data_IF_364764084448
#
_entry.id   IF_364764084448
#
_cell.length_a   1.000
_cell.length_b   1.000
_cell.length_c   1.000
_cell.angle_alpha   90.00
_cell.angle_beta   90.00
_cell.angle_gamma   90.00
#
_symmetry.space_group_name_H-M   'P 1'
#
loop_
_entity.id
_entity.type
_entity.pdbx_description
1 polymer ?
#
# COMPACT_ATOMS: atom_id res chain seq x y z
N UNK A 1 61.80 1.65 39.40
CA UNK A 1 60.65 1.12 38.69
C UNK A 1 59.34 2.01 37.90
N UNK A 2 59.46 2.33 36.48
CA UNK A 2 58.34 3.08 36.03
C UNK A 2 57.71 2.52 35.43
N UNK A 3 56.27 2.15 35.18
CA UNK A 3 55.33 1.51 34.68
C UNK A 3 54.46 2.44 33.63
N UNK A 4 54.74 2.22 32.01
CA UNK A 4 54.23 2.92 31.18
C UNK A 4 52.81 2.10 31.20
N UNK A 5 51.86 3.19 31.45
CA UNK A 5 50.57 2.75 31.08
C UNK A 5 50.21 3.21 29.35
N UNK A 6 50.09 1.94 28.65
CA UNK A 6 49.30 1.79 27.66
C UNK A 6 48.12 2.25 27.19
N UNK A 7 47.84 3.48 26.49
CA UNK A 7 46.62 3.85 26.74
C UNK A 7 46.20 2.78 25.17
N UNK A 8 45.24 1.98 25.41
CA UNK A 8 44.67 1.14 24.07
C UNK A 8 43.28 2.98 23.80
N UNK A 9 43.79 3.02 22.74
CA UNK A 9 42.61 3.72 21.45
C UNK A 9 42.37 2.72 20.48
N UNK A 10 40.87 2.50 21.58
CA UNK A 10 39.89 2.16 20.66
C UNK A 10 39.32 3.02 19.85
N UNK A 11 39.31 2.53 18.37
CA UNK A 11 39.06 3.23 17.48
C UNK A 11 37.59 2.93 16.94
N UNK A 12 36.60 4.03 17.02
CA UNK A 12 35.48 3.83 17.01
C UNK A 12 35.59 4.02 15.06
N UNK A 13 35.53 2.71 14.41
CA UNK A 13 35.44 2.91 12.85
C UNK A 13 33.38 3.45 13.32
N UNK A 14 32.85 5.12 12.46
CA UNK A 14 32.13 5.46 12.15
C UNK A 14 31.07 4.53 10.74
N UNK A 15 30.81 3.56 10.89
CA UNK A 15 30.24 2.90 9.72
C UNK A 15 29.35 4.15 9.08
N UNK A 16 29.53 4.15 7.89
CA UNK A 16 28.82 5.34 7.71
C UNK A 16 26.81 4.81 7.27
N UNK A 17 26.27 5.48 8.14
CA UNK A 17 24.25 5.63 8.21
C UNK A 17 24.18 5.72 6.62
N UNK A 18 24.21 4.66 6.12
CA UNK A 18 22.82 4.73 4.53
C UNK A 18 21.71 4.58 5.34
N UNK A 19 21.01 5.88 5.58
CA UNK A 19 19.56 5.91 5.32
C UNK A 19 19.47 5.82 3.93
N UNK A 20 19.00 4.62 3.68
CA UNK A 20 17.75 4.81 2.48
C UNK A 20 17.07 4.88 3.05
N UNK A 21 16.40 6.29 2.19
CA UNK A 21 14.71 6.15 2.32
C UNK A 21 14.02 5.58 1.26
N UNK A 22 13.06 5.54 1.21
CA UNK A 22 12.08 4.38 0.40
C UNK A 22 12.02 4.71 -1.26
N UNK A 23 13.41 5.30 -1.42
CA UNK A 23 13.13 5.61 -3.06
C UNK A 23 13.84 4.85 -4.13
N UNK A 24 13.42 3.42 -3.19
CA UNK A 24 13.34 2.48 -4.36
C UNK A 24 12.81 0.86 -4.01
N UNK A 25 11.63 1.50 -3.80
CA UNK A 25 10.31 0.63 -3.46
C UNK A 25 10.05 -0.24 -4.92
N UNK A 26 10.02 0.07 -5.61
CA UNK A 26 9.38 -0.41 -6.83
C UNK A 26 10.36 -1.18 -7.23
N UNK A 27 11.55 -1.14 -7.12
CA UNK A 27 13.01 -1.67 -7.81
C UNK A 27 13.25 -2.72 -6.84
N UNK A 28 13.25 -2.53 -5.45
CA UNK A 28 13.09 -3.42 -4.78
C UNK A 28 11.99 -4.36 -4.12
N UNK A 29 10.92 -4.65 -4.95
CA UNK A 29 9.61 -4.72 -4.34
C UNK A 29 9.61 -6.81 -5.34
N UNK A 30 9.74 -7.38 -4.66
CA UNK A 30 9.79 -9.19 -5.17
C UNK A 30 8.47 -9.28 -5.11
N UNK A 31 7.74 -8.80 -6.14
CA UNK A 31 6.27 -9.32 -6.40
C UNK A 31 6.55 -10.04 -7.63
N UNK A 32 5.57 -11.60 -6.84
CA UNK A 32 4.97 -12.10 -8.08
C UNK A 32 3.67 -11.87 -8.55
N UNK A 33 3.31 -11.54 -10.00
CA UNK A 33 2.79 -11.34 -11.08
C UNK A 33 2.11 -10.06 -10.97
N UNK A 34 3.38 -9.15 -10.84
CA UNK A 34 3.28 -7.80 -11.02
C UNK A 34 2.99 -7.12 -12.36
N UNK A 35 1.86 -6.25 -12.24
CA UNK A 35 1.17 -5.72 -13.69
C UNK A 35 2.13 -4.39 -13.61
N UNK A 36 1.95 -3.72 -12.57
CA UNK A 36 2.17 -2.19 -12.68
C UNK A 36 2.83 -1.45 -11.23
N UNK A 37 3.51 -0.95 -10.79
CA UNK A 37 4.70 0.15 -9.82
C UNK A 37 4.85 1.07 -9.98
N UNK A 38 4.42 2.31 -9.02
CA UNK A 38 4.79 3.27 -8.92
C UNK A 38 4.99 4.02 -7.59
N UNK A 39 6.22 4.04 -7.35
CA UNK A 39 7.17 4.64 -6.13
C UNK A 39 7.39 6.27 -5.89
N UNK A 40 6.73 6.99 -7.36
CA UNK A 40 6.52 8.30 -7.76
C UNK A 40 7.79 9.05 -8.13
N UNK A 41 9.14 7.96 -8.16
CA UNK A 41 10.72 8.16 -8.06
C UNK A 41 11.43 8.35 -9.79
N UNK A 42 10.62 7.85 -10.49
CA UNK A 42 11.07 8.23 -11.75
C UNK A 42 10.66 9.90 -12.61
N UNK A 43 11.55 10.12 -13.02
CA UNK A 43 11.50 11.32 -13.89
C UNK A 43 10.47 11.29 -14.99
N UNK A 44 9.93 9.93 -15.83
CA UNK A 44 8.61 10.18 -16.19
C UNK A 44 7.12 10.80 -15.87
N UNK A 45 7.19 11.70 -16.68
CA UNK A 45 5.98 12.23 -16.40
C UNK A 45 4.66 11.72 -15.90
N UNK A 46 3.54 11.91 -15.11
CA UNK A 46 2.43 10.58 -14.58
C UNK A 46 2.10 10.37 -15.90
N UNK A 47 1.71 11.73 -16.72
CA UNK A 47 0.47 11.45 -18.27
C UNK A 47 1.31 9.95 -19.32
N UNK A 48 2.93 9.84 -19.55
CA UNK A 48 3.53 8.92 -19.81
C UNK A 48 3.11 7.13 -19.01
N UNK A 49 2.33 7.14 -18.22
CA UNK A 49 2.29 6.03 -17.17
C UNK A 49 0.86 5.59 -16.70
N UNK A 50 -0.11 7.00 -16.66
CA UNK A 50 -1.59 7.00 -16.43
C UNK A 50 -2.41 7.09 -17.57
N UNK A 51 -3.25 6.70 -18.33
CA UNK A 51 -3.89 7.27 -19.23
C UNK A 51 -4.90 8.70 -18.91
N UNK A 52 -5.54 8.41 -17.61
CA UNK A 52 -5.55 10.00 -17.15
C UNK A 52 -5.26 10.51 -16.14
N UNK A 53 -4.70 11.70 -15.95
CA UNK A 53 -4.09 12.77 -14.95
C UNK A 53 -5.40 13.65 -14.76
N UNK A 54 -5.83 14.02 -13.61
CA UNK A 54 -6.47 15.08 -13.05
C UNK A 54 -5.59 15.82 -12.45
N UNK A 55 -4.78 17.01 -13.11
CA UNK A 55 -3.50 17.68 -12.07
C UNK A 55 -4.66 18.30 -11.15
N UNK A 56 -5.93 18.71 -11.09
CA UNK A 56 -6.39 19.67 -10.56
C UNK A 56 -5.75 21.20 -10.78
N UNK A 57 -5.34 21.39 -12.08
CA UNK A 57 -5.27 22.76 -12.36
C UNK A 57 -3.54 23.07 -11.74
N UNK A 58 -3.08 21.98 -11.49
CA UNK A 58 -1.60 21.92 -10.68
C UNK A 58 -1.59 21.59 -9.47
N UNK A 59 -2.98 21.29 -8.80
CA UNK A 59 -2.75 21.30 -7.33
C UNK A 59 -2.63 20.03 -6.59
N UNK A 60 -2.73 18.75 -7.89
CA UNK A 60 -2.52 17.46 -7.48
C UNK A 60 -1.39 17.03 -8.56
N UNK A 61 -0.52 16.18 -7.94
CA UNK A 61 0.62 16.02 -8.39
C UNK A 61 2.03 15.45 -7.41
N UNK A 62 2.66 15.17 -8.64
CA UNK A 62 4.02 14.33 -7.51
C UNK A 62 5.03 15.33 -6.86
N UNK A 63 5.30 15.76 -5.52
CA UNK A 63 6.29 16.25 -4.96
C UNK A 63 7.11 15.51 -3.65
N UNK A 64 8.48 16.72 -4.23
CA UNK A 64 9.49 16.12 -2.85
C UNK A 64 8.82 15.87 -1.91
N UNK A 65 9.47 15.16 -1.04
CA UNK A 65 9.32 15.08 0.28
C UNK A 65 8.20 14.61 1.10
N UNK A 66 7.01 14.68 0.07
CA UNK A 66 5.82 14.14 0.87
C UNK A 66 5.58 12.90 0.44
N UNK A 67 6.16 11.80 -0.05
CA UNK A 67 6.20 10.36 -0.04
C UNK A 67 6.79 9.80 1.55
N UNK A 68 6.50 8.31 1.47
CA UNK A 68 7.10 7.79 2.69
C UNK A 68 8.32 7.61 2.96
N UNK A 69 8.91 7.84 3.95
CA UNK A 69 10.32 7.92 4.79
C UNK A 69 10.48 9.31 4.31
N UNK A 70 10.36 10.42 3.46
CA UNK A 70 10.95 11.38 2.73
C UNK A 70 10.89 10.83 1.34
N UNK A 71 10.46 10.14 0.66
CA UNK A 71 10.11 9.80 -0.77
C UNK A 71 9.96 11.16 -1.61
N UNK A 72 9.69 10.62 -3.35
CA UNK A 72 8.71 11.81 -3.64
C UNK A 72 7.35 11.13 -3.54
N UNK A 73 6.13 11.67 -3.40
CA UNK A 73 4.91 11.41 -3.39
C UNK A 73 4.22 12.15 -4.02
N UNK A 74 2.80 11.37 -4.27
CA UNK A 74 1.86 12.15 -5.03
C UNK A 74 0.92 13.04 -3.61
N UNK A 75 0.65 14.58 -4.44
CA UNK A 75 0.00 15.47 -3.58
C UNK A 75 -1.77 16.00 -3.85
N UNK A 76 -2.20 15.91 -2.97
CA UNK A 76 -3.75 16.10 -3.96
C UNK A 76 -3.73 17.44 -2.67
N UNK A 77 -4.26 18.33 -2.96
CA UNK A 77 -4.43 19.91 -2.38
C UNK A 77 -6.30 20.25 -2.38
N UNK A 78 -7.22 20.27 -1.53
CA UNK A 78 -8.31 21.08 -1.36
C UNK A 78 -8.43 22.45 -0.55
N UNK A 79 -8.87 23.11 -1.42
CA UNK A 79 -9.78 24.26 -0.80
C UNK A 79 -10.52 24.06 -0.04
N UNK A 80 -11.00 24.76 0.90
CA UNK A 80 -12.05 25.18 1.71
C UNK A 80 -13.51 25.01 0.94
N UNK A 81 -14.11 24.00 0.50
CA UNK A 81 -15.32 23.87 -0.20
C UNK A 81 -15.27 23.11 -1.25
N UNK A 82 -14.13 22.87 -1.48
CA UNK A 82 -13.79 22.22 -2.89
C UNK A 82 -14.35 20.27 -2.79
N UNK A 83 -14.73 20.33 -3.91
CA UNK A 83 -15.15 18.40 -4.17
C UNK A 83 -14.39 17.70 -4.30
N UNK A 84 -13.01 18.11 -5.26
CA UNK A 84 -12.52 16.96 -6.25
C UNK A 84 -11.33 17.92 -6.36
N UNK A 85 -10.09 17.03 -6.12
CA UNK A 85 -8.53 17.54 -6.19
C UNK A 85 -7.96 16.39 -6.80
N UNK A 86 -8.32 16.11 -7.59
CA UNK A 86 -7.52 15.09 -8.95
C UNK A 86 -7.49 13.48 -8.82
N UNK A 87 -6.99 13.31 -9.49
CA UNK A 87 -6.80 11.95 -9.71
C UNK A 87 -5.43 10.88 -10.45
N UNK A 88 -5.62 10.03 -10.39
CA UNK A 88 -4.88 8.94 -11.49
C UNK A 88 -5.83 7.83 -11.86
N UNK A 89 -5.56 7.31 -13.19
CA UNK A 89 -6.54 6.76 -13.68
C UNK A 89 -5.35 5.74 -14.11
N UNK A 90 -5.06 4.68 -13.70
CA UNK A 90 -4.16 3.49 -14.49
C UNK A 90 -5.12 2.20 -15.16
N UNK A 91 -4.58 2.33 -16.30
CA UNK A 91 -5.12 1.12 -17.10
C UNK A 91 -3.98 -0.25 -17.43
N UNK A 92 -4.52 -1.29 -17.52
CA UNK A 92 -3.66 -2.61 -17.56
C UNK A 92 -4.67 -3.92 -18.31
N UNK A 93 -4.81 -4.61 -19.21
CA UNK A 93 -4.97 -5.65 -19.35
C UNK A 93 -5.50 -5.14 -20.97
N UNK A 94 -6.32 -5.65 -21.42
CA UNK A 94 -7.07 -5.76 -23.22
C UNK A 94 -8.17 -4.48 -22.06
N UNK A 95 -8.34 -3.18 -23.16
CA UNK A 95 -8.87 -2.42 -22.86
C UNK A 95 -9.94 -1.96 -23.98
N UNK A 96 -11.37 -1.25 -23.68
CA UNK A 96 -12.48 -0.75 -24.85
C UNK A 96 -11.77 0.51 -25.71
N UNK A 97 -11.02 0.73 -26.13
CA UNK A 97 -10.31 2.29 -26.48
C UNK A 97 -8.69 2.65 -26.38
N UNK A 98 -8.40 2.87 -27.76
CA UNK A 98 -7.20 3.32 -27.73
C UNK A 98 -6.51 4.39 -26.85
N UNK A 99 -8.03 5.50 -26.60
CA UNK A 99 -7.66 6.54 -25.44
C UNK A 99 -7.55 5.42 -23.91
N UNK A 100 -7.89 4.85 -23.49
CA UNK A 100 -8.00 3.89 -21.76
C UNK A 100 -7.00 3.17 -22.32
N UNK A 101 -6.57 2.46 -23.45
CA UNK A 101 -5.35 1.79 -23.56
C UNK A 101 -3.90 2.53 -23.86
N UNK A 102 -3.77 3.40 -23.90
CA UNK A 102 -2.40 4.16 -24.38
C UNK A 102 -1.27 4.49 -23.68
N UNK A 103 -1.79 3.72 -22.54
CA UNK A 103 -0.35 3.70 -21.12
C UNK A 103 -1.02 2.04 -20.48
N UNK A 104 -1.70 1.11 -21.49
CA UNK A 104 -2.14 0.32 -20.30
C UNK A 104 -1.03 -1.16 -20.55
N UNK A 105 -0.56 -1.82 -19.03
CA UNK A 105 0.38 -2.32 -18.64
C UNK A 105 -0.59 -3.70 -19.22
N UNK A 106 0.54 -4.48 -19.72
CA UNK A 106 0.30 -5.95 -20.29
C UNK A 106 -1.37 -6.22 -21.30
N UNK A 107 -1.22 -5.35 -22.31
CA UNK A 107 -2.33 -4.88 -22.67
C UNK A 107 -3.35 -6.10 -23.99
N UNK A 108 -2.41 -7.41 -23.81
CA UNK A 108 -3.21 -8.03 -24.57
C UNK A 108 -3.46 -9.21 -23.70
N UNK A 109 -3.31 -9.34 -22.27
CA UNK A 109 -4.08 -10.05 -20.88
C UNK A 109 -5.45 -9.72 -20.83
N UNK A 110 -6.33 -10.57 -20.11
CA UNK A 110 -7.49 -10.46 -19.33
C UNK A 110 -7.21 -11.23 -18.20
N UNK A 111 -7.87 -9.86 -17.14
CA UNK A 111 -7.34 -10.55 -15.35
C UNK A 111 -8.80 -10.53 -14.89
N UNK A 112 -9.11 -12.20 -14.21
CA UNK A 112 -10.41 -12.44 -13.30
C UNK A 112 -9.78 -11.93 -12.15
N UNK A 113 -8.93 -11.67 -11.42
CA UNK A 113 -8.50 -12.02 -10.41
C UNK A 113 -6.86 -10.50 -10.58
N UNK A 114 -7.24 -9.13 -9.44
CA UNK A 114 -6.13 -8.18 -9.52
C UNK A 114 -6.67 -8.03 -8.04
N UNK A 115 -5.08 -7.67 -7.28
CA UNK A 115 -4.54 -7.11 -5.89
C UNK A 115 -4.35 -5.52 -6.71
N UNK A 116 -4.35 -4.72 -5.57
CA UNK A 116 -3.88 -3.60 -5.46
C UNK A 116 -3.77 -2.74 -4.59
N UNK A 117 -2.28 -1.89 -4.22
CA UNK A 117 -2.28 -1.72 -2.98
C UNK A 117 -2.08 0.00 -3.29
N UNK A 118 -1.84 1.00 -2.36
CA UNK A 118 -1.64 2.45 -2.10
C UNK A 118 -1.18 2.46 -0.70
N UNK A 119 0.24 3.39 -0.37
CA UNK A 119 0.04 3.95 0.89
C UNK A 119 -1.07 5.32 0.55
N UNK A 120 -1.31 6.04 1.63
CA UNK A 120 -2.49 6.89 2.01
C UNK A 120 -1.32 7.92 3.18
N UNK A 121 -1.48 9.08 3.19
CA UNK A 121 -1.85 9.76 4.54
C UNK A 121 -2.70 11.12 4.27
N UNK A 122 -2.85 11.31 5.63
CA UNK A 122 -3.79 12.60 5.38
C UNK A 122 -3.44 13.76 6.47
N UNK A 123 -3.06 15.08 5.97
CA UNK A 123 -1.89 15.92 6.49
C UNK A 123 -2.03 16.14 8.21
N UNK A 124 -1.45 16.55 8.93
CA UNK A 124 -0.89 16.41 10.55
C UNK A 124 -2.38 17.59 10.42
N UNK A 125 -3.45 16.78 11.52
CA UNK A 125 -4.59 18.00 12.21
C UNK A 125 -5.45 17.80 11.32
N UNK A 126 -5.88 16.89 10.06
CA UNK A 126 -6.89 16.58 9.06
C UNK A 126 -8.52 17.02 9.74
N UNK A 127 -9.32 17.60 8.66
CA UNK A 127 -10.71 17.58 9.98
C UNK A 127 -11.74 17.35 8.32
N UNK A 128 -13.23 16.45 9.26
CA UNK A 128 -14.11 16.37 8.48
C UNK A 128 -14.18 15.16 8.35
N UNK A 129 -13.61 13.97 8.90
CA UNK A 129 -13.47 12.70 8.42
C UNK A 129 -13.15 12.24 7.00
N UNK A 130 -13.72 11.54 6.23
CA UNK A 130 -13.04 10.58 5.05
C UNK A 130 -13.72 11.72 4.43
N UNK A 131 -13.13 11.51 2.91
CA UNK A 131 -12.99 12.79 1.66
C UNK A 131 -14.03 11.18 0.78
N UNK A 132 -14.79 10.92 1.15
CA UNK A 132 -15.71 10.10 0.28
C UNK A 132 -15.14 8.55 -0.58
N UNK A 133 -14.32 9.46 -1.99
CA UNK A 133 -13.50 8.33 -2.83
C UNK A 133 -12.08 8.02 -2.22
N UNK A 134 -11.73 6.97 -2.38
CA UNK A 134 -10.29 6.86 -2.29
C UNK A 134 -9.73 6.18 -3.68
N UNK A 135 -10.23 5.11 -3.84
CA UNK A 135 -9.73 4.20 -5.21
C UNK A 135 -11.21 2.77 -5.35
N UNK A 136 -10.82 2.30 -6.44
CA UNK A 136 -11.62 1.36 -6.88
C UNK A 136 -10.89 1.04 -8.25
N UNK A 137 -10.45 -0.94 -8.09
CA UNK A 137 -10.71 -1.77 -9.26
C UNK A 137 -11.66 -1.74 -10.38
N UNK A 138 -11.82 -2.00 -11.67
CA UNK A 138 -13.19 -1.64 -12.77
C UNK A 138 -12.61 -2.78 -13.81
N UNK A 139 -13.97 -3.36 -14.39
CA UNK A 139 -14.07 -3.68 -15.59
C UNK A 139 -14.35 -2.25 -16.99
N UNK A 140 -13.57 -1.68 -17.19
CA UNK A 140 -14.24 -0.62 -18.38
C UNK A 140 -14.58 -1.86 -19.86
N UNK A 141 -15.86 -1.71 -19.92
CA UNK A 141 -16.38 -2.29 -20.56
C UNK A 141 -16.71 -1.90 -22.18
N UNK A 142 -16.69 -0.52 -22.59
CA UNK A 142 -16.70 -0.11 -23.91
C UNK A 142 -16.15 1.25 -23.93
N UNK A 143 -16.16 1.72 -24.80
CA UNK A 143 -15.39 3.22 -24.90
C UNK A 143 -16.22 4.30 -24.57
N UNK A 144 -17.59 4.16 -24.23
CA UNK A 144 -18.11 4.83 -23.93
C UNK A 144 -17.94 4.84 -22.14
N UNK A 145 -16.98 4.34 -21.88
CA UNK A 145 -17.02 4.26 -20.28
C UNK A 145 -17.57 3.26 -19.54
N UNK A 146 -19.15 2.40 -20.06
CA UNK A 146 -19.48 1.82 -19.32
C UNK A 146 -18.79 0.52 -18.58
N UNK A 147 -19.37 0.10 -17.35
CA UNK A 147 -18.46 -0.43 -16.49
C UNK A 147 -19.32 -1.75 -15.88
N UNK A 148 -18.09 -3.05 -16.30
CA UNK A 148 -18.97 -4.27 -15.75
C UNK A 148 -18.81 -4.29 -14.42
N UNK A 149 -17.79 -4.69 -13.55
CA UNK A 149 -17.41 -4.54 -11.86
C UNK A 149 -16.90 -3.06 -11.65
N UNK A 150 -17.14 -2.96 -10.17
CA UNK A 150 -16.52 -1.95 -10.13
C UNK A 150 -16.49 -2.32 -8.37
N UNK A 151 -15.39 -2.33 -7.76
CA UNK A 151 -14.81 -2.68 -6.47
C UNK A 151 -13.96 -1.48 -5.86
N UNK A 152 -15.77 -0.99 -5.44
CA UNK A 152 -15.06 0.43 -4.40
C UNK A 152 -14.22 0.53 -3.30
N UNK A 153 -13.91 1.29 -2.93
CA UNK A 153 -13.04 1.49 -1.79
C UNK A 153 -13.41 2.84 -1.76
N UNK A 154 -14.18 3.49 -0.63
CA UNK A 154 -14.42 5.05 -0.15
C UNK A 154 -15.22 4.41 1.20
N UNK A 155 -14.88 6.17 2.02
CA UNK A 155 -15.28 6.50 3.09
C UNK A 155 -16.90 5.81 3.55
N UNK A 156 -17.20 5.03 5.00
CA UNK A 156 -18.17 5.06 5.65
C UNK A 156 -18.58 5.01 6.87
N UNK A 157 -19.17 4.39 7.20
CA UNK A 157 -19.71 4.14 8.84
C UNK A 157 -19.68 5.11 9.48
N UNK A 158 -19.94 4.87 10.97
CA UNK A 158 -19.82 5.67 11.94
C UNK A 158 -18.96 6.85 11.89
N UNK A 159 -19.57 7.97 11.67
CA UNK A 159 -19.31 9.74 11.26
C UNK A 159 -18.42 9.94 10.37
N UNK A 160 -18.56 8.59 9.27
CA UNK A 160 -17.49 8.91 8.06
C UNK A 160 -16.31 8.29 8.41
N UNK A 161 -15.49 7.70 9.30
CA UNK A 161 -14.18 7.42 9.87
C UNK A 161 -13.62 6.32 10.01
N UNK A 162 -13.72 5.76 8.57
CA UNK A 162 -13.85 4.13 8.19
C UNK A 162 -13.53 4.29 6.73
N UNK A 163 -12.57 3.50 5.93
CA UNK A 163 -12.95 3.00 4.72
C UNK A 163 -13.48 1.46 4.41
N UNK A 164 -14.43 1.66 3.66
CA UNK A 164 -15.24 0.72 2.99
C UNK A 164 -14.86 0.55 2.26
N UNK A 165 -15.95 -1.13 1.15
CA UNK A 165 -16.24 -1.63 0.21
C UNK A 165 -17.60 -1.67 0.16
N UNK A 166 -17.48 -1.21 -1.32
CA UNK A 166 -19.22 -1.15 -1.85
C UNK A 166 -18.50 -1.92 -3.44
N UNK A 167 -19.19 -3.44 -3.85
CA UNK A 167 -19.40 -3.76 -4.64
C UNK A 167 -20.60 -3.53 -5.67
N UNK A 168 -20.30 -2.89 -6.41
CA UNK A 168 -21.38 -2.76 -7.78
C UNK A 168 -20.79 -3.42 -8.90
N UNK A 169 -22.25 -3.74 -9.67
CA UNK A 169 -22.22 -4.41 -11.04
C UNK A 169 -22.92 -3.79 -12.14
N UNK A 170 -22.32 -3.36 -13.00
CA UNK A 170 -23.15 -2.60 -14.16
C UNK A 170 -23.74 -3.98 -15.48
N UNK A 171 -23.30 -5.18 -14.84
CA UNK A 171 -23.88 -6.45 -15.75
C UNK A 171 -25.41 -7.13 -14.83
N UNK A 172 -26.24 -7.14 -15.63
CA UNK A 172 -27.84 -7.73 -14.86
C UNK A 172 -27.71 -9.29 -14.76
N UNK A 173 -28.04 -9.76 -13.81
CA UNK A 173 -28.54 -11.45 -13.68
C UNK A 173 -28.08 -12.52 -14.80
N UNK A 174 -28.75 -11.94 -16.23
CA UNK A 174 -28.58 -12.60 -17.28
C UNK A 174 -27.18 -12.76 -17.90
N UNK A 175 -26.10 -11.83 -17.32
CA UNK A 175 -24.75 -11.48 -18.53
C UNK A 175 -25.00 -10.44 -19.14
N UNK A 176 -26.10 -9.30 -19.82
CA UNK A 176 -25.89 -8.12 -19.91
C UNK A 176 -25.40 -7.47 -19.29
N UNK A 177 -24.46 -6.11 -20.05
CA UNK A 177 -23.98 -4.71 -19.97
C UNK A 177 -25.14 -3.84 -19.72
N UNK A 178 -26.02 -3.50 -18.34
CA UNK A 178 -26.71 -2.76 -18.45
C UNK A 178 -26.08 -0.94 -17.80
N UNK A 179 -24.75 -0.90 -17.44
CA UNK A 179 -24.41 0.46 -17.83
C UNK A 179 -23.98 1.26 -18.88
N UNK A 180 -24.06 2.29 -18.87
CA UNK A 180 -24.15 3.05 -20.04
C UNK A 180 -22.77 4.29 -20.32
N UNK A 181 -22.30 4.51 -19.08
CA UNK A 181 -21.39 5.38 -18.77
C UNK A 181 -20.41 4.90 -17.66
N UNK A 182 -19.77 5.85 -17.35
CA UNK A 182 -19.00 5.88 -15.57
C UNK A 182 -20.00 6.55 -14.44
N UNK A 183 -20.03 6.00 -13.96
CA UNK A 183 -21.11 6.16 -12.37
C UNK A 183 -22.05 5.81 -12.75
N UNK A 184 -22.72 4.97 -14.21
CA UNK A 184 -24.26 4.96 -13.88
C UNK A 184 -24.71 4.45 -13.05
N UNK A 185 -24.65 4.78 -11.71
CA UNK A 185 -25.04 4.26 -10.58
C UNK A 185 -26.96 3.64 -10.26
N UNK A 186 -27.77 4.37 -11.21
CA UNK A 186 -29.33 3.96 -11.06
C UNK A 186 -29.03 2.75 -12.10
N UNK A 187 -27.77 2.46 -13.68
CA UNK A 187 -28.13 0.95 -13.80
C UNK A 187 -27.71 -0.52 -13.43
N UNK A 188 -26.59 0.46 -11.99
CA UNK A 188 -25.87 -0.99 -11.36
C UNK A 188 -26.83 -1.18 -9.93
N UNK A 189 -26.13 -2.68 -10.03
CA UNK A 189 -26.75 -3.76 -9.04
C UNK A 189 -25.68 -3.28 -7.77
N UNK A 190 -25.66 -2.98 -6.56
CA UNK A 190 -24.91 -3.44 -5.12
C UNK A 190 -24.92 -4.67 -4.75
N UNK A 191 -23.98 -4.60 -4.15
CA UNK A 191 -23.85 -6.02 -4.12
C UNK A 191 -23.29 -6.23 -3.09
N UNK A 192 -23.44 -5.34 -1.70
CA UNK A 192 -22.99 -5.18 -0.67
C UNK A 192 -21.97 -4.31 0.21
N UNK A 193 -22.52 -2.96 0.82
CA UNK A 193 -21.62 -2.30 1.34
C UNK A 193 -21.12 -2.90 2.88
N UNK A 194 -20.14 -3.06 3.40
CA UNK A 194 -19.41 -3.24 4.05
C UNK A 194 -18.42 -2.02 4.98
N UNK A 195 -17.62 -1.79 5.79
CA UNK A 195 -16.96 -1.01 6.53
C UNK A 195 -16.36 -1.74 7.29
N UNK A 196 -14.62 -1.38 7.17
CA UNK A 196 -13.74 -1.78 8.14
C UNK A 196 -13.65 -1.16 9.47
N UNK A 197 -12.75 -1.85 10.32
CA UNK A 197 -12.57 -1.43 11.64
C UNK A 197 -11.04 -0.55 12.09
N UNK A 198 -10.91 0.12 10.87
CA UNK A 198 -9.14 1.28 11.37
C UNK A 198 -10.38 2.33 10.91
N UNK A 199 -10.37 3.05 11.79
CA UNK A 199 -10.91 4.46 11.61
C UNK A 199 -10.03 5.49 10.96
N UNK A 200 -8.98 5.08 9.78
CA UNK A 200 -8.35 5.85 9.23
C UNK A 200 -8.26 7.27 8.65
N UNK A 201 -9.94 7.59 8.58
CA UNK A 201 -9.93 9.24 8.58
C UNK A 201 -10.52 10.04 9.40
N UNK A 202 -10.23 9.38 10.84
CA UNK A 202 -10.69 10.09 12.36
C UNK A 202 -9.27 11.03 12.73
N UNK A 203 -9.44 12.41 12.90
CA UNK A 203 -8.61 13.24 13.37
C UNK A 203 -7.54 12.54 14.06
N UNK A 204 -7.58 11.91 15.16
CA UNK A 204 -6.88 11.00 15.83
C UNK A 204 -5.47 10.46 15.06
N UNK A 205 -6.32 10.09 13.91
CA UNK A 205 -5.48 9.45 13.03
C UNK A 205 -4.48 10.15 11.86
N UNK A 206 -4.97 11.58 12.13
CA UNK A 206 -4.04 12.11 11.34
C UNK A 206 -2.48 12.09 11.39
N UNK A 207 -2.10 12.39 10.28
CA UNK A 207 -0.67 12.80 9.74
C UNK A 207 0.16 11.01 9.86
N UNK A 208 -0.30 10.15 9.59
CA UNK A 208 -0.51 8.50 10.08
C UNK A 208 -0.49 7.98 8.38
N UNK A 209 0.86 7.62 8.21
CA UNK A 209 0.52 6.69 6.75
C UNK A 209 0.00 5.17 7.03
N UNK A 210 -0.87 4.94 6.01
CA UNK A 210 -1.79 3.71 5.86
C UNK A 210 -1.78 2.98 4.70
N UNK A 211 -1.41 1.97 4.79
CA UNK A 211 -1.12 0.95 3.31
C UNK A 211 -2.84 0.33 3.20
N UNK A 212 -3.57 0.81 2.23
CA UNK A 212 -4.80 0.23 1.62
C UNK A 212 -4.24 -0.76 0.60
N UNK A 213 -4.70 -2.38 0.51
CA UNK A 213 -4.62 -3.31 -0.32
C UNK A 213 -6.28 -3.78 -0.12
N UNK A 214 -6.18 -3.40 -1.65
CA UNK A 214 -7.41 -4.43 -2.18
C UNK A 214 -7.99 -5.17 -2.97
N UNK A 215 -8.14 -6.39 -3.09
CA UNK A 215 -8.25 -7.36 -3.66
C UNK A 215 -9.88 -7.97 -4.56
N UNK A 216 -9.86 -8.04 -6.04
CA UNK A 216 -11.24 -8.33 -6.28
C UNK A 216 -11.33 -9.52 -7.31
N UNK A 217 -11.86 -10.49 -7.20
CA UNK A 217 -11.90 -11.99 -8.28
C UNK A 217 -13.47 -11.75 -8.51
N UNK A 218 -13.40 -12.03 -10.41
CA UNK A 218 -14.66 -12.06 -10.75
C UNK A 218 -15.27 -13.28 -10.44
N UNK A 219 -16.74 -13.22 -10.47
CA UNK A 219 -17.05 -14.69 -10.48
C UNK A 219 -16.53 -15.79 -11.39
N UNK A 220 -16.72 -16.94 -11.40
CA UNK A 220 -17.06 -18.42 -12.63
C UNK A 220 -18.42 -17.71 -13.36
N UNK A 221 -18.40 -17.90 -14.41
CA UNK A 221 -19.53 -17.73 -14.91
C UNK A 221 -20.72 -18.56 -14.69
N UNK A 222 -21.49 -17.70 -14.34
CA UNK A 222 -22.84 -18.08 -14.15
C UNK A 222 -22.70 -18.67 -12.32
N UNK A 223 -21.85 -18.22 -11.69
CA UNK A 223 -21.73 -18.94 -10.50
C UNK A 223 -21.38 -17.39 -9.49
N UNK A 224 -21.99 -17.55 -8.14
CA UNK A 224 -21.87 -16.51 -7.13
C UNK A 224 -20.49 -16.51 -6.17
N UNK A 225 -19.27 -17.23 -6.63
CA UNK A 225 -18.27 -17.27 -5.86
C UNK A 225 -17.11 -16.02 -6.28
N UNK A 226 -17.71 -15.13 -6.78
CA UNK A 226 -16.58 -13.66 -6.54
C UNK A 226 -16.08 -13.04 -4.88
N UNK A 227 -15.29 -12.82 -5.54
CA UNK A 227 -14.37 -12.44 -4.14
C UNK A 227 -13.90 -10.43 -4.12
N UNK A 228 -14.49 -9.98 -3.27
CA UNK A 228 -13.57 -8.27 -2.65
C UNK A 228 -13.36 -8.09 -0.96
N UNK A 229 -12.02 -8.30 -1.05
CA UNK A 229 -11.65 -7.81 0.25
C UNK A 229 -10.73 -6.43 0.25
N UNK A 230 -10.52 -6.02 1.25
CA UNK A 230 -9.34 -5.47 1.79
C UNK A 230 -8.81 -4.96 2.78
N UNK A 231 -7.30 -4.85 3.34
CA UNK A 231 -6.66 -4.77 4.25
C UNK A 231 -5.96 -3.46 4.48
N UNK A 232 -5.99 -3.04 5.80
CA UNK A 232 -5.23 -1.73 5.71
C UNK A 232 -3.87 -2.70 7.00
N UNK A 233 -2.98 -2.20 6.51
CA UNK A 233 -1.82 -2.44 7.36
C UNK A 233 -1.54 -4.04 7.82
N UNK A 234 -2.13 -4.56 6.66
CA UNK A 234 -2.12 -6.05 7.03
C UNK A 234 -3.15 -6.56 7.29
N UNK A 235 -3.94 -5.93 7.95
CA UNK A 235 -5.23 -6.53 8.96
C UNK A 235 -6.46 -6.48 7.99
N UNK A 236 -6.83 -7.59 7.65
CA UNK A 236 -8.12 -7.60 7.15
C UNK A 236 -9.17 -6.76 7.47
N UNK A 237 -9.59 -6.03 6.75
CA UNK A 237 -10.95 -5.25 7.04
C UNK A 237 -11.85 -5.80 7.43
N UNK A 238 -12.71 -6.22 5.90
CA UNK A 238 -13.65 -7.21 5.67
C UNK A 238 -13.33 -7.69 4.21
N UNK A 239 -14.41 -8.57 4.05
CA UNK A 239 -14.39 -9.53 2.99
C UNK A 239 -15.73 -10.03 2.36
N UNK A 240 -16.23 -10.03 1.30
CA UNK A 240 -17.18 -10.75 1.01
C UNK A 240 -16.71 -11.53 -0.56
N UNK A 241 -17.17 -13.29 -0.19
CA UNK A 241 -17.21 -14.29 -1.15
C UNK A 241 -17.87 -15.10 -1.85
N UNK A 242 -18.91 -14.65 -1.96
CA UNK A 242 -20.10 -15.13 -2.82
C UNK A 242 -20.75 -13.81 -3.94
N UNK A 243 -19.73 -13.45 -4.20
CA UNK A 243 -20.22 -12.16 -5.08
C UNK A 243 -20.74 -12.39 -6.49
N UNK A 244 -21.65 -12.37 -6.91
CA UNK A 244 -21.71 -12.42 -8.76
C UNK A 244 -21.92 -11.10 -8.99
N UNK A 245 -20.74 -11.11 -9.71
CA UNK A 245 -20.09 -9.93 -10.70
C UNK A 245 -20.79 -9.73 -11.58
N UNK A 246 -20.70 -10.70 -12.66
CA UNK A 246 -20.94 -11.11 -14.24
C UNK A 246 -21.69 -11.34 -14.83
N UNK A 247 -22.62 -12.63 -13.51
CA UNK A 247 -23.13 -13.06 -14.05
C UNK A 247 -22.52 -14.35 -15.06
N UNK A 248 -23.00 -14.38 -16.24
CA UNK A 248 -22.58 -15.64 -17.47
C UNK A 248 -21.46 -14.50 -18.34
N UNK A 249 -21.59 -13.14 -18.16
CA UNK A 249 -20.85 -12.18 -18.75
C UNK A 249 -19.18 -12.91 -19.25
N UNK A 250 -18.73 -13.23 -18.34
CA UNK A 250 -17.32 -13.23 -18.08
C UNK A 250 -16.83 -15.10 -19.43
N UNK A 251 -18.14 -15.58 -19.98
CA UNK A 251 -18.22 -16.76 -20.40
C UNK A 251 -17.49 -16.54 -22.11
N UNK A 252 -17.66 -15.26 -23.01
CA UNK A 252 -17.31 -14.65 -23.68
C UNK A 252 -15.55 -14.38 -23.36
N UNK A 253 -15.17 -15.03 -24.46
CA UNK A 253 -13.55 -14.45 -24.63
C UNK A 253 -13.74 -13.49 -25.05
N UNK A 254 -14.29 -12.38 -25.79
CA UNK A 254 -14.07 -11.16 -26.05
C UNK A 254 -14.48 -9.65 -25.24
N UNK A 255 -15.54 -10.50 -23.96
CA UNK A 255 -15.42 -9.54 -22.83
C UNK A 255 -14.36 -9.26 -21.99
N UNK A 256 -14.07 -8.07 -21.77
CA UNK A 256 -13.31 -7.54 -20.81
C UNK A 256 -13.17 -8.29 -19.42
N UNK A 257 -12.11 -8.62 -18.72
CA UNK A 257 -12.16 -8.62 -17.25
C UNK A 257 -12.15 -7.41 -16.65
N UNK A 258 -11.21 -7.47 -15.62
CA UNK A 258 -10.55 -6.17 -14.37
C UNK A 258 -9.34 -5.65 -15.68
N UNK A 259 -9.44 -4.07 -15.99
CA UNK A 259 -8.69 -3.34 -16.44
C UNK A 259 -8.33 -2.29 -16.07
N UNK A 260 -8.81 -1.66 -15.30
CA UNK A 260 -7.89 -0.58 -14.67
C UNK A 260 -8.12 -0.62 -13.11
N UNK A 261 -7.22 0.76 -12.68
CA UNK A 261 -7.72 0.90 -11.35
C UNK A 261 -7.53 2.77 -11.12
N UNK A 262 -8.52 3.14 -10.59
CA UNK A 262 -8.43 4.49 -10.28
C UNK A 262 -8.19 4.96 -8.99
N UNK A 263 -7.56 5.88 -8.88
CA UNK A 263 -7.11 6.68 -7.48
C UNK A 263 -8.03 8.41 -8.08
N UNK A 264 -8.72 8.92 -6.72
CA UNK A 264 -9.54 10.04 -6.80
C UNK A 264 -9.82 10.31 -5.45
N UNK A 265 -9.24 12.32 -5.35
CA UNK A 265 -9.85 12.80 -4.25
C UNK A 265 -11.33 13.32 -4.38
N UNK A 266 -11.99 13.00 -4.44
CA UNK A 266 -13.50 13.18 -4.49
C UNK A 266 -14.29 13.31 -3.16
N UNK A 267 -14.22 14.61 -2.47
CA UNK A 267 -15.21 15.15 -1.27
C UNK A 267 -16.64 15.41 -1.14
N UNK A 268 -17.59 14.34 -1.58
CA UNK A 268 -19.19 15.03 -1.79
C UNK A 268 -19.61 15.81 -0.91
N UNK A 269 -19.34 16.48 -0.06
CA UNK A 269 -19.62 17.21 1.01
C UNK A 269 -18.78 18.51 0.83
N UNK A 270 -17.70 18.50 0.68
CA UNK A 270 -16.54 19.40 0.03
C UNK A 270 -15.76 19.27 1.08
N UNK A 271 -13.92 19.97 1.46
CA UNK A 271 -13.24 19.99 2.18
C UNK A 271 -13.98 20.76 3.05
N UNK A 272 -13.83 20.75 4.47
CA UNK A 272 -14.20 22.16 5.18
C UNK A 272 -13.32 23.14 5.58
N UNK A 273 -12.16 22.59 5.17
CA UNK A 273 -10.48 23.73 5.35
C UNK A 273 -9.71 23.30 4.08
N UNK A 274 -9.16 24.07 3.89
CA UNK A 274 -7.95 23.91 3.12
C UNK A 274 -6.84 22.43 3.53
N UNK A 275 -6.88 21.85 3.35
CA UNK A 275 -5.84 20.58 3.24
C UNK A 275 -5.84 19.41 2.29
N UNK A 276 -4.69 18.70 2.40
CA UNK A 276 -3.89 17.86 1.73
C UNK A 276 -4.35 16.26 1.90
N UNK A 277 -4.10 15.16 1.34
CA UNK A 277 -3.68 13.71 1.53
C UNK A 277 -2.92 13.41 0.21
N UNK A 278 -2.00 12.91 0.82
CA UNK A 278 -0.75 12.44 0.04
C UNK A 278 -0.60 10.51 -0.06
N UNK A 279 -0.10 10.24 -1.38
CA UNK A 279 0.18 8.68 -1.94
C UNK A 279 0.69 8.20 -1.83
N UNK A 280 1.56 7.27 -1.81
CA UNK A 280 2.74 6.44 -2.31
C UNK A 280 2.59 5.42 -2.61
N UNK A 281 3.80 4.52 -3.40
CA UNK A 281 3.98 3.55 -3.38
C UNK A 281 2.84 2.41 -3.74
N UNK A 282 2.29 3.13 -5.41
CA UNK A 282 1.10 2.19 -5.86
C UNK A 282 1.26 0.53 -6.91
N UNK A 283 0.67 -0.19 -6.45
CA UNK A 283 0.94 -1.32 -7.13
C UNK A 283 -0.26 -1.98 -7.05
N UNK A 284 -0.13 -2.87 -8.82
CA UNK A 284 -0.77 -3.74 -9.09
C UNK A 284 -0.25 -4.96 -9.18
N UNK A 285 -0.61 -6.09 -8.97
CA UNK A 285 -0.63 -7.74 -9.23
C UNK A 285 -1.50 -8.94 -9.19
N UNK A 286 -1.64 -10.14 -9.49
CA UNK A 286 -2.11 -11.35 -10.12
C UNK A 286 -2.03 -12.07 -8.73
N UNK A 287 -1.52 -11.70 -7.56
CA UNK A 287 -1.31 -11.77 -6.06
C UNK A 287 -1.12 -11.01 -5.10
N UNK A 288 -1.78 -11.09 -3.78
CA UNK A 288 -1.13 -10.49 -2.63
C UNK A 288 0.38 -10.04 -2.45
N UNK A 289 -0.08 -8.84 -2.22
CA UNK A 289 1.34 -7.35 -2.23
C UNK A 289 1.83 -7.20 -0.43
N UNK A 290 0.82 -7.61 0.65
CA UNK A 290 0.93 -7.18 1.71
C UNK A 290 1.52 -5.54 1.85
N UNK A 291 1.43 -5.50 3.33
CA UNK A 291 1.38 -4.43 3.73
C UNK A 291 3.06 -4.06 4.23
N UNK A 292 4.12 -4.49 3.85
CA UNK A 292 5.62 -4.24 4.16
C UNK A 292 5.46 -3.29 5.14
N UNK A 293 6.22 -3.16 6.18
CA UNK A 293 6.22 -2.41 7.07
C UNK A 293 7.68 -1.05 6.78
N UNK A 294 7.47 -0.13 6.50
CA UNK A 294 8.63 0.62 6.04
C UNK A 294 9.94 -0.04 7.00
N UNK A 295 11.00 -0.38 6.34
CA UNK A 295 12.62 -1.00 6.80
C UNK A 295 12.78 0.64 7.61
N UNK A 296 12.80 0.85 8.20
CA UNK A 296 13.46 2.33 9.03
C UNK A 296 14.78 2.02 9.38
N UNK A 297 15.07 0.79 8.73
CA UNK A 297 17.02 0.28 8.91
C UNK A 297 17.28 -0.54 8.87
N UNK A 298 18.26 -0.96 8.03
CA UNK A 298 18.73 -2.11 7.07
C UNK A 298 20.39 -2.53 7.73
N UNK A 299 20.50 -3.18 8.35
CA UNK A 299 21.95 -3.59 8.80
C UNK A 299 22.50 -4.51 8.32
N UNK A 300 23.67 -4.14 7.90
CA UNK A 300 24.62 -5.27 6.55
C UNK A 300 25.74 -5.20 7.65
N UNK A 301 26.76 -6.77 7.03
CA UNK A 301 27.72 -7.43 7.86
C UNK A 301 28.83 -6.42 7.47
N UNK A 302 30.18 -6.62 7.78
CA UNK A 302 31.49 -6.13 7.41
C UNK A 302 31.51 -6.25 5.82
N UNK A 303 30.67 -7.45 4.68
CA UNK A 303 31.12 -7.91 3.64
C UNK A 303 30.25 -7.12 3.07
N UNK A 304 29.34 -6.37 3.31
CA UNK A 304 28.12 -5.25 2.92
C UNK A 304 26.91 -6.71 2.78
N UNK A 305 27.07 -7.69 2.87
CA UNK A 305 25.53 -8.56 3.00
C UNK A 305 24.71 -8.24 4.14
N UNK A 306 23.43 -7.72 3.52
CA UNK A 306 22.15 -7.53 3.95
C UNK A 306 22.17 -8.46 5.24
N UNK A 307 21.67 -8.26 6.33
CA UNK A 307 21.22 -8.66 7.96
C UNK A 307 20.04 -8.98 7.99
N UNK A 308 19.53 -7.95 8.39
CA UNK A 308 18.26 -7.78 9.02
C UNK A 308 17.65 -6.28 8.50
N UNK A 309 16.43 -5.86 8.53
CA UNK A 309 15.67 -4.85 8.48
C UNK A 309 14.95 -4.66 9.70
N UNK A 310 14.75 -3.19 10.20
CA UNK A 310 13.95 -2.92 11.15
C UNK A 310 12.68 -2.09 10.90
N UNK A 311 11.64 -2.56 11.58
CA UNK A 311 10.21 -2.08 11.09
C UNK A 311 10.07 -0.44 12.31
N UNK A 312 9.23 0.51 12.20
CA UNK A 312 9.13 1.77 12.65
C UNK A 312 8.50 1.44 14.03
N UNK A 313 8.19 0.29 14.23
CA UNK A 313 7.45 -0.10 15.50
C UNK A 313 9.17 -0.25 16.62
N UNK A 314 10.17 -0.26 15.97
CA UNK A 314 11.65 -0.47 16.57
C UNK A 314 11.66 -2.09 17.32
N UNK A 315 10.94 -3.16 17.13
CA UNK A 315 10.68 -4.68 17.32
C UNK A 315 10.46 -5.48 16.29
N UNK A 316 9.97 -4.92 14.92
CA UNK A 316 10.20 -5.73 14.36
C UNK A 316 11.18 -5.87 12.95
N UNK A 317 11.67 -7.01 13.24
CA UNK A 317 12.92 -7.45 12.71
C UNK A 317 12.74 -8.80 11.47
N UNK A 318 13.41 -8.40 10.50
CA UNK A 318 13.29 -9.21 9.50
C UNK A 318 14.70 -10.01 8.89
N UNK A 319 15.41 -11.09 9.09
CA UNK A 319 16.47 -11.59 9.02
C UNK A 319 16.02 -11.91 7.22
N UNK A 320 17.42 -11.73 6.57
CA UNK A 320 17.29 -11.88 5.21
C UNK A 320 17.09 -13.69 4.99
N UNK A 321 16.80 -14.11 3.53
CA UNK A 321 16.92 -15.88 3.51
C UNK A 321 18.31 -16.27 3.33
N UNK A 322 18.48 -17.54 4.12
CA UNK A 322 19.36 -18.35 4.17
C UNK A 322 20.24 -17.66 4.82
N UNK A 323 20.23 -16.90 6.14
CA UNK A 323 20.74 -16.59 7.35
C UNK A 323 19.65 -17.01 8.67
N UNK A 324 20.83 -17.87 9.79
CA UNK A 324 20.67 -18.44 11.09
C UNK A 324 21.49 -17.89 12.09
N UNK A 325 20.94 -17.62 13.28
CA UNK A 325 21.90 -16.87 14.01
C UNK A 325 20.55 -16.68 15.21
N UNK A 326 20.72 -16.04 16.53
CA UNK A 326 20.10 -15.49 17.86
C UNK A 326 20.51 -13.60 17.47
N UNK A 327 18.87 -12.91 17.92
CA UNK A 327 19.06 -11.38 17.70
C UNK A 327 19.03 -11.34 19.60
N UNK A 328 19.71 -11.10 20.33
CA UNK A 328 19.46 -10.63 21.76
C UNK A 328 19.34 -9.26 22.13
N UNK A 329 18.59 -9.49 22.81
CA UNK A 329 18.22 -7.57 23.15
C UNK A 329 19.01 -7.13 24.72
N UNK A 330 19.37 -6.67 24.94
CA UNK A 330 19.85 -6.18 26.26
C UNK A 330 19.54 -4.88 26.76
N UNK A 331 19.42 -4.54 28.07
CA UNK A 331 18.91 -3.36 28.89
C UNK A 331 20.52 -2.12 28.75
N UNK A 332 20.17 -0.89 28.39
CA UNK A 332 21.47 0.17 28.47
C UNK A 332 22.42 -0.93 29.96
N UNK A 333 21.84 -1.23 31.24
CA UNK A 333 22.76 -1.86 31.97
C UNK A 333 23.31 -3.37 31.22
N UNK A 334 23.16 -3.81 30.16
CA UNK A 334 23.84 -5.09 29.74
C UNK A 334 23.54 -6.26 30.05
N UNK A 335 22.15 -6.27 31.12
CA UNK A 335 20.82 -7.14 31.07
C UNK A 335 20.16 -7.54 30.03
N UNK A 336 20.21 -9.05 29.80
CA UNK A 336 19.66 -9.59 28.61
C UNK A 336 18.42 -9.62 29.13
N UNK A 337 17.62 -8.71 27.58
CA UNK A 337 15.81 -8.56 28.07
C UNK A 337 15.72 -9.72 28.03
N UNK A 338 15.99 -10.15 26.33
CA UNK A 338 15.63 -11.12 25.44
C UNK A 338 15.91 -11.69 24.54
N UNK A 339 16.11 -13.21 24.13
CA UNK A 339 16.86 -13.96 23.61
C UNK A 339 15.72 -14.30 22.33
N UNK A 340 16.14 -13.95 21.05
CA UNK A 340 15.09 -14.47 19.86
C UNK A 340 16.11 -15.45 19.13
N UNK A 341 15.63 -16.93 18.83
CA UNK A 341 16.30 -18.15 18.39
C UNK A 341 15.77 -17.93 16.58
N UNK A 342 16.34 -17.46 15.69
CA UNK A 342 16.00 -17.11 13.84
C UNK A 342 16.07 -18.24 13.64
N UNK A 343 14.90 -19.15 13.62
CA UNK A 343 15.20 -20.49 12.53
C UNK A 343 13.80 -20.66 11.46
N UNK A 344 14.85 -19.64 10.25
CA UNK A 344 14.37 -19.63 8.93
C UNK A 344 13.48 -18.89 8.60
N UNK A 345 13.43 -18.06 7.24
CA UNK A 345 13.31 -16.73 6.86
C UNK A 345 11.75 -16.30 7.28
N UNK A 346 11.51 -15.06 7.28
CA UNK A 346 10.60 -14.34 7.37
C UNK A 346 9.83 -13.96 9.22
N UNK A 347 10.87 -14.78 9.92
CA UNK A 347 10.31 -14.66 11.27
C UNK A 347 10.41 -13.53 11.96
N UNK A 348 9.24 -12.89 12.42
CA UNK A 348 8.93 -11.60 12.88
C UNK A 348 8.35 -11.78 14.36
N UNK A 349 9.91 -10.93 15.09
CA UNK A 349 9.63 -11.59 16.49
C UNK A 349 8.58 -10.17 16.90
N UNK A 350 7.08 -10.39 17.73
CA UNK A 350 6.84 -9.27 18.28
C UNK A 350 7.06 -9.62 19.84
N UNK A 351 7.88 -8.27 20.70
CA UNK A 351 8.24 -8.80 21.78
C UNK A 351 6.81 -7.81 22.60
N UNK A 352 6.13 -8.00 22.82
CA UNK A 352 4.81 -7.36 23.73
C UNK A 352 5.35 -6.86 25.13
N UNK A 353 6.61 -7.84 25.51
CA UNK A 353 6.41 -7.71 26.80
C UNK A 353 7.55 -7.22 27.69
N UNK A 354 8.33 -6.43 26.83
CA UNK A 354 10.07 -5.86 27.63
C UNK A 354 9.09 -4.28 27.93
N UNK A 355 9.38 -3.82 29.34
CA UNK A 355 9.34 -2.49 30.04
C UNK A 355 9.54 -1.34 28.95
N UNK A 356 9.38 -0.05 29.08
CA UNK A 356 9.50 1.17 28.36
C UNK A 356 10.73 1.44 28.55
N UNK A 357 11.66 1.92 28.10
CA UNK A 357 13.29 2.16 28.17
C UNK A 357 14.22 2.26 26.92
N UNK A 358 15.39 2.31 27.09
CA UNK A 358 16.25 2.31 26.58
C UNK A 358 17.07 0.56 26.30
N UNK A 359 16.91 0.13 25.37
CA UNK A 359 17.57 -1.36 25.01
C UNK A 359 18.53 -1.24 24.02
N UNK A 360 19.97 -1.75 24.09
CA UNK A 360 20.45 -2.25 22.59
C UNK A 360 20.43 -3.60 22.13
N UNK A 361 20.54 -3.74 20.95
CA UNK A 361 20.67 -5.37 20.36
C UNK A 361 22.23 -5.53 19.59
N UNK A 362 22.21 -7.45 19.91
CA UNK A 362 23.11 -7.51 19.32
C UNK A 362 22.39 -8.91 18.15
N UNK A 363 22.97 -9.23 16.86
CA UNK A 363 22.65 -10.38 16.30
C UNK A 363 23.83 -11.24 16.05
N UNK A 364 23.70 -12.58 16.58
CA UNK A 364 24.94 -13.43 16.31
C UNK A 364 24.72 -14.22 15.66
N UNK A 365 25.12 -14.19 14.08
CA UNK A 365 24.76 -15.10 13.45
C UNK A 365 25.60 -16.82 13.58
N UNK A 366 25.11 -18.11 13.15
CA UNK A 366 25.64 -18.97 12.87
C UNK A 366 26.99 -19.71 12.72
N UNK A 367 27.55 -18.20 11.98
CA UNK A 367 28.89 -18.20 11.36
C UNK A 367 29.43 -17.71 12.47
N UNK A 368 29.41 -17.52 13.54
CA UNK A 368 29.97 -16.67 15.23
C UNK A 368 29.85 -15.15 14.55
N UNK A 369 29.76 -14.49 13.28
CA UNK A 369 29.88 -12.81 13.43
C UNK A 369 28.89 -12.95 14.66
N UNK A 370 29.13 -11.42 15.30
CA UNK A 370 28.41 -10.52 16.30
C UNK A 370 28.17 -9.34 15.92
N UNK A 371 26.86 -8.81 15.46
CA UNK A 371 26.59 -7.48 15.19
C UNK A 371 25.98 -6.31 15.98
N UNK A 372 26.61 -5.52 16.39
CA UNK A 372 25.74 -4.92 17.54
C UNK A 372 25.37 -3.54 16.86
N UNK A 373 23.91 -3.47 17.13
CA UNK A 373 22.61 -2.31 16.46
C UNK A 373 22.93 -1.43 17.25
N UNK A 374 22.31 0.35 16.83
CA UNK A 374 22.28 0.82 17.40
C UNK A 374 21.10 0.99 18.75
N UNK A 375 20.79 1.69 19.91
CA UNK A 375 19.72 2.09 21.08
C UNK A 375 18.61 2.20 20.08
N UNK A 376 17.69 1.14 20.88
CA UNK A 376 15.90 1.28 20.53
C UNK A 376 15.57 1.61 21.90
N UNK A 377 14.27 2.48 21.16
CA UNK A 377 13.60 2.67 22.45
C UNK A 377 12.31 2.37 22.15
N UNK A 378 11.73 2.06 23.57
CA UNK A 378 10.25 1.37 23.92
C UNK A 378 9.72 2.38 24.66
#
# INVERSE_FOLDING_TARGET
MNKAYILLLTGLTLSAISLRGQSDYCTTLDQQGLIFCDDFESSEPLTGRYFEVDDNNGEFGVQPGVGRDGSKGVRGLWQEGEVDAGGLLKSFGRTPSNYIGQHANLPDSNFMEVYWKLDVRHQEGWQGNGPAKLCRALTMANANWATGAMAHLWTGGPNDQYLGMDPASGIDVNGNLVTTTYNDFANMRWLGWKYGTTPMFADQEAGKWFCVEGHIRLNTPGESDGVFEFWINDTLQQGSYNLNWHGDWNADPDHYGINALFINNYWNAGSPVEQERYFDNVVIATQRIGCPEPVTRVESAPNGQEIFRVGPAGFEWDLLPGLSGEVIVSSVLGQVAQVFQVQAAGFRPFAPEMIPGIYYYSVRLSDGQIIHGPALVR
#
